data_IF_935231039979
#
_entry.id   IF_935231039979
#
_cell.length_a   1.000
_cell.length_b   1.000
_cell.length_c   1.000
_cell.angle_alpha   90.00
_cell.angle_beta   90.00
_cell.angle_gamma   90.00
#
_symmetry.space_group_name_H-M   'P 1'
#
loop_
_entity.id
_entity.type
_entity.pdbx_description
1 polymer ?
#
# COMPACT_ATOMS: atom_id res chain seq x y z
N UNK A 1 18.40 14.72 -27.45
CA UNK A 1 16.56 14.57 -26.71
C UNK A 1 16.57 13.04 -26.52
N UNK A 2 16.64 12.32 -27.88
CA UNK A 2 16.19 10.33 -27.45
C UNK A 2 16.32 9.62 -26.81
N UNK A 3 17.85 9.99 -26.50
CA UNK A 3 18.58 9.18 -25.25
C UNK A 3 18.19 8.94 -24.06
N UNK A 4 17.64 10.12 -23.65
CA UNK A 4 17.07 9.84 -22.00
C UNK A 4 15.28 9.35 -22.05
N UNK A 5 14.87 9.87 -23.55
CA UNK A 5 13.42 8.71 -23.55
C UNK A 5 13.73 7.38 -23.36
N UNK A 6 14.78 7.15 -24.57
CA UNK A 6 15.25 5.58 -24.69
C UNK A 6 15.48 5.32 -22.97
N UNK A 7 16.22 5.67 -22.45
CA UNK A 7 16.35 5.06 -20.73
C UNK A 7 15.16 5.33 -19.76
N UNK A 8 14.56 6.16 -20.43
CA UNK A 8 12.83 5.79 -19.44
C UNK A 8 12.45 4.88 -19.98
N UNK A 9 12.14 4.75 -20.80
CA UNK A 9 11.45 3.37 -21.49
C UNK A 9 12.12 2.30 -21.01
N UNK A 10 13.03 1.63 -20.92
CA UNK A 10 13.95 0.86 -20.69
C UNK A 10 13.71 0.54 -19.16
N UNK A 11 13.86 1.66 -18.15
CA UNK A 11 13.69 1.43 -16.29
C UNK A 11 12.44 1.18 -16.34
N UNK A 12 11.08 1.96 -17.04
CA UNK A 12 9.88 1.34 -17.03
C UNK A 12 9.57 0.00 -17.14
N UNK A 13 10.04 -0.02 -18.48
CA UNK A 13 10.06 -1.71 -18.92
C UNK A 13 10.72 -2.77 -17.88
N UNK A 14 11.83 -2.85 -17.62
CA UNK A 14 12.31 -3.48 -16.19
C UNK A 14 11.80 -3.47 -14.93
N UNK A 15 10.89 -2.34 -14.63
CA UNK A 15 10.15 -2.07 -13.38
C UNK A 15 8.90 -2.64 -13.54
N UNK A 16 8.25 -3.15 -14.74
CA UNK A 16 7.07 -3.66 -14.55
C UNK A 16 6.35 -5.07 -15.28
N UNK A 17 7.83 -5.30 -16.06
CA UNK A 17 7.96 -6.91 -16.49
C UNK A 17 7.98 -7.84 -15.08
N UNK A 18 8.14 -7.29 -14.04
CA UNK A 18 7.66 -8.61 -12.82
C UNK A 18 6.01 -8.58 -12.68
N UNK A 19 5.74 -7.82 -12.85
CA UNK A 19 4.29 -7.40 -12.65
C UNK A 19 3.42 -8.04 -13.77
N UNK A 20 4.07 -7.81 -15.57
CA UNK A 20 3.65 -8.42 -16.52
C UNK A 20 3.94 -9.71 -16.18
N UNK A 21 5.03 -10.34 -16.13
CA UNK A 21 5.42 -12.08 -15.70
C UNK A 21 4.16 -12.64 -14.79
N UNK A 22 3.85 -12.09 -13.15
CA UNK A 22 2.50 -12.72 -12.62
C UNK A 22 1.51 -12.33 -12.95
N UNK A 23 0.92 -11.26 -14.16
CA UNK A 23 -0.50 -11.26 -15.18
C UNK A 23 -0.65 -12.53 -16.09
N UNK A 24 1.03 -12.66 -16.60
CA UNK A 24 0.99 -13.99 -17.49
C UNK A 24 0.87 -15.30 -16.95
N UNK A 25 1.26 -15.25 -15.95
CA UNK A 25 0.96 -16.66 -15.33
C UNK A 25 -0.54 -16.80 -15.10
N UNK A 26 -1.29 -16.03 -15.14
CA UNK A 26 -2.86 -16.24 -14.92
C UNK A 26 -3.24 -16.94 -16.35
N UNK A 27 -3.23 -16.53 -17.37
CA UNK A 27 -2.91 -16.85 -18.43
C UNK A 27 -3.02 -18.88 -18.62
N UNK A 28 -1.82 -19.21 -18.12
CA UNK A 28 -1.45 -20.25 -17.84
C UNK A 28 -2.22 -21.45 -16.87
N UNK A 29 -3.30 -21.21 -16.56
CA UNK A 29 -4.21 -21.92 -15.96
C UNK A 29 -4.64 -22.90 -15.88
N UNK A 30 -4.18 -24.26 -15.21
CA UNK A 30 -4.24 -25.45 -15.20
C UNK A 30 -4.72 -26.49 -13.77
N UNK A 31 -4.82 -27.86 -13.89
CA UNK A 31 -5.23 -28.56 -12.97
C UNK A 31 -5.00 -28.31 -11.72
N UNK A 32 -3.84 -28.26 -11.59
CA UNK A 32 -2.87 -28.32 -10.34
C UNK A 32 -2.50 -26.44 -9.74
N UNK A 33 -2.20 -25.84 -10.55
CA UNK A 33 -2.87 -24.47 -10.46
C UNK A 33 -4.56 -24.52 -9.20
N UNK A 34 -5.48 -24.72 -10.00
CA UNK A 34 -6.68 -24.73 -9.51
C UNK A 34 -6.49 -25.35 -8.11
N UNK A 35 -6.17 -27.02 -7.81
CA UNK A 35 -5.89 -27.29 -6.17
C UNK A 35 -5.00 -26.80 -5.26
N UNK A 36 -4.04 -26.06 -6.13
CA UNK A 36 -3.46 -24.72 -5.01
C UNK A 36 -4.36 -23.95 -4.59
N UNK A 37 -5.12 -23.40 -5.98
CA UNK A 37 -6.04 -21.76 -4.90
C UNK A 37 -6.85 -22.33 -3.99
N UNK A 38 -7.16 -23.71 -4.36
CA UNK A 38 -8.63 -24.48 -3.52
C UNK A 38 -8.11 -24.49 -2.17
N UNK A 39 -6.93 -24.65 -1.92
CA UNK A 39 -6.12 -25.49 -0.58
C UNK A 39 -5.60 -23.89 0.05
N UNK A 40 -5.48 -23.06 -0.61
CA UNK A 40 -5.24 -22.04 0.28
C UNK A 40 -6.44 -21.04 0.36
N UNK A 41 -7.14 -21.23 -0.44
CA UNK A 41 -8.78 -20.44 -0.36
C UNK A 41 -9.50 -21.67 1.23
N UNK A 42 -9.21 -22.73 1.54
CA UNK A 42 -9.42 -23.17 2.48
C UNK A 42 -8.98 -23.08 3.61
N UNK A 43 -7.53 -22.34 3.66
CA UNK A 43 -7.23 -22.99 5.28
C UNK A 43 -6.62 -21.21 5.36
N UNK A 44 -6.09 -20.70 4.65
CA UNK A 44 -4.71 -19.14 4.95
C UNK A 44 -5.54 -18.32 4.55
N UNK A 45 -5.94 -18.22 3.19
CA UNK A 45 -6.38 -16.74 2.54
C UNK A 45 -7.69 -16.12 3.49
N UNK A 46 -8.98 -16.83 3.53
CA UNK A 46 -9.97 -15.76 4.82
C UNK A 46 -9.17 -15.56 5.92
N UNK A 47 -8.91 -16.15 6.84
CA UNK A 47 -8.05 -15.94 8.01
C UNK A 47 -7.39 -14.42 7.47
N UNK A 48 -6.25 -14.70 6.81
CA UNK A 48 -5.11 -13.68 6.42
C UNK A 48 -5.80 -12.40 6.05
N UNK A 49 -6.90 -12.27 5.16
CA UNK A 49 -7.36 -11.12 4.37
C UNK A 49 -8.55 -10.41 5.68
N UNK A 50 -9.34 -11.56 6.27
CA UNK A 50 -10.65 -10.39 7.52
C UNK A 50 -8.95 -9.94 8.72
N UNK A 51 -8.31 -10.72 8.93
CA UNK A 51 -7.32 -9.90 10.08
C UNK A 51 -6.50 -9.06 9.16
N UNK A 52 -6.11 -8.91 8.23
CA UNK A 52 -5.56 -7.76 7.37
C UNK A 52 -6.65 -6.83 7.37
N UNK A 53 -7.79 -6.88 6.81
CA UNK A 53 -8.89 -5.90 6.63
C UNK A 53 -9.05 -5.27 8.35
N UNK A 54 -9.24 -6.20 9.21
CA UNK A 54 -9.94 -5.80 10.12
C UNK A 54 -8.50 -4.99 11.09
N UNK A 55 -7.43 -4.85 10.76
CA UNK A 55 -6.00 -4.21 11.02
C UNK A 55 -5.97 -2.83 9.89
N UNK A 56 -6.12 -3.01 8.83
CA UNK A 56 -6.18 -1.90 7.99
C UNK A 56 -7.47 -0.84 8.62
N UNK A 57 -8.77 -1.53 9.00
CA UNK A 57 -10.16 -0.58 9.29
C UNK A 57 -9.34 0.04 10.72
N UNK A 58 -8.42 -0.57 11.54
CA UNK A 58 -8.71 -0.29 13.00
C UNK A 58 -7.13 0.93 12.63
N UNK A 59 -6.12 0.87 11.94
CA UNK A 59 -5.10 1.66 11.33
C UNK A 59 -6.33 2.80 10.83
N UNK A 60 -6.94 2.81 9.85
CA UNK A 60 -7.44 3.74 8.97
C UNK A 60 -8.21 4.50 10.16
N UNK A 61 -8.84 4.16 11.42
CA UNK A 61 -9.47 5.10 12.06
C UNK A 61 -8.58 5.45 13.03
N UNK A 62 -7.52 5.15 13.27
CA UNK A 62 -6.10 5.46 13.96
C UNK A 62 -5.89 6.90 13.96
N UNK A 63 -6.06 6.41 12.39
CA UNK A 63 -4.37 7.39 11.92
C UNK A 63 -5.58 8.56 11.57
N UNK A 64 -6.59 8.80 10.98
CA UNK A 64 -7.67 9.48 9.97
C UNK A 64 -8.03 10.94 11.23
N UNK A 65 -8.42 9.77 13.18
CA UNK A 65 -8.63 10.34 14.43
C UNK A 65 -7.55 11.46 14.83
N UNK A 66 -6.25 10.55 15.00
CA UNK A 66 -5.06 10.98 15.22
C UNK A 66 -4.85 12.45 14.87
N UNK A 67 -4.34 11.97 13.30
CA UNK A 67 -4.24 12.92 12.12
C UNK A 67 -5.30 14.09 11.90
N UNK A 68 -6.06 14.16 12.09
CA UNK A 68 -7.22 15.08 11.83
C UNK A 68 -7.25 15.77 12.65
N UNK A 69 -7.12 15.44 14.17
CA UNK A 69 -6.85 16.48 15.50
C UNK A 69 -5.82 16.74 15.59
N UNK A 70 -4.40 16.50 15.27
CA UNK A 70 -3.19 17.15 15.12
C UNK A 70 -2.94 18.38 14.54
N UNK A 71 -3.80 17.62 13.22
CA UNK A 71 -4.00 18.85 11.83
C UNK A 71 -4.79 20.29 12.24
N UNK A 72 -5.83 19.78 12.71
CA UNK A 72 -7.12 21.09 13.54
C UNK A 72 -6.19 21.53 14.81
N UNK A 73 -5.75 21.02 15.52
CA UNK A 73 -4.42 21.62 16.68
C UNK A 73 -3.88 22.76 15.87
N UNK A 74 -2.62 22.27 15.07
CA UNK A 74 -1.90 23.16 14.52
C UNK A 74 -2.26 24.46 13.86
N UNK A 75 -3.45 23.96 13.18
CA UNK A 75 -4.24 25.12 11.95
C UNK A 75 -5.09 25.86 12.56
N UNK A 76 -5.81 25.36 13.49
CA UNK A 76 -7.02 26.22 14.35
C UNK A 76 -6.37 27.20 15.52
N UNK A 77 -5.29 26.87 16.57
CA UNK A 77 -5.17 27.12 17.85
C UNK A 77 -3.46 27.77 17.63
N UNK A 78 -3.00 28.68 18.44
CA UNK A 78 -1.79 29.10 18.53
C UNK A 78 -1.53 28.70 20.06
N UNK A 79 -0.52 27.90 20.62
CA UNK A 79 0.24 27.75 21.53
C UNK A 79 1.54 27.49 21.93
N UNK A 80 2.18 27.94 22.47
CA UNK A 80 3.48 27.37 22.76
C UNK A 80 3.99 26.04 22.77
N UNK A 81 4.53 26.30 21.51
CA UNK A 81 5.08 24.67 21.09
C UNK A 81 4.43 23.91 19.81
N UNK A 82 3.41 24.59 19.36
CA UNK A 82 2.88 24.78 17.67
C UNK A 82 3.94 24.23 16.60
N UNK A 83 5.25 24.96 16.80
CA UNK A 83 5.74 24.48 15.57
C UNK A 83 6.60 23.25 15.60
N UNK A 84 6.78 23.00 17.00
CA UNK A 84 7.29 21.49 17.33
C UNK A 84 6.78 20.93 16.61
N UNK A 85 5.41 20.44 16.98
CA UNK A 85 4.24 19.91 16.31
C UNK A 85 4.10 19.98 14.98
N UNK A 86 4.27 20.97 14.72
CA UNK A 86 4.11 20.74 13.07
C UNK A 86 4.85 19.98 12.25
N UNK A 87 6.01 19.76 12.66
CA UNK A 87 7.42 19.67 12.21
C UNK A 87 7.20 17.77 12.78
N UNK A 88 6.87 17.42 13.92
CA UNK A 88 6.16 16.09 14.65
C UNK A 88 5.56 15.37 13.29
N UNK A 89 4.63 16.29 12.80
CA UNK A 89 3.61 16.02 11.97
C UNK A 89 3.92 15.83 10.80
N UNK A 90 5.31 15.93 10.43
CA UNK A 90 5.57 15.91 9.18
C UNK A 90 6.49 14.65 9.26
N UNK A 91 7.10 13.85 10.18
CA UNK A 91 7.55 12.78 10.48
C UNK A 91 7.07 11.93 10.77
N UNK A 92 7.16 10.68 9.75
CA UNK A 92 6.58 9.34 9.88
C UNK A 92 6.83 8.83 11.03
#
# INVERSE_FOLDING_TARGET
>A
MPLFTVLRGFTVWMLVTPVLMVLAAWLQWDAASADVWLGLLHTVLPEYTLTSLWLCLLVAVGVVSIGSVGAAAVSLFDFPGRRTLSWLLLLP
#
